data_IF_713066535753
#
_entry.id   IF_713066535753
#
_cell.length_a   1.000
_cell.length_b   1.000
_cell.length_c   1.000
_cell.angle_alpha   90.00
_cell.angle_beta   90.00
_cell.angle_gamma   90.00
#
_symmetry.space_group_name_H-M   'P 1'
#
loop_
_entity.id
_entity.type
_entity.pdbx_description
1 polymer ?
#
# COMPACT_ATOMS: atom_id res chain seq x y z
N UNK A 1 -12.42 -8.04 -9.06
CA UNK A 1 -11.62 -7.16 -8.22
C UNK A 1 -10.70 -7.76 -7.23
N UNK A 2 -9.83 -7.19 -6.99
CA UNK A 2 -8.86 -8.00 -6.11
C UNK A 2 -9.49 -8.19 -4.46
N UNK A 3 -9.50 -9.41 -4.54
CA UNK A 3 -10.19 -10.02 -2.50
C UNK A 3 -9.32 -9.41 -1.63
N UNK A 4 -8.12 -9.47 -1.18
CA UNK A 4 -7.58 -8.57 -0.85
C UNK A 4 -7.81 -7.29 -0.54
N UNK A 5 -7.68 -6.85 1.11
CA UNK A 5 -7.42 -4.68 1.15
C UNK A 5 -5.89 -4.73 0.77
N UNK A 6 -6.32 -3.68 0.11
CA UNK A 6 -4.41 -3.38 0.03
C UNK A 6 -4.52 -2.17 0.84
N UNK A 7 -3.43 -2.21 1.65
CA UNK A 7 -2.51 -1.25 2.82
C UNK A 7 -1.45 -0.34 2.00
N UNK A 8 -1.90 1.52 1.97
CA UNK A 8 -1.13 2.46 1.24
C UNK A 8 -0.71 2.99 2.44
N UNK A 9 -0.25 4.40 2.40
CA UNK A 9 0.18 4.96 3.40
C UNK A 9 -1.19 6.50 3.66
N UNK A 10 -1.10 7.37 2.06
CA UNK A 10 -2.13 8.26 2.20
C UNK A 10 -3.50 8.21 1.32
N UNK A 11 -4.28 8.79 1.23
CA UNK A 11 -5.42 9.06 0.31
C UNK A 11 -4.99 9.28 -0.98
N UNK A 12 -3.97 10.25 -1.36
CA UNK A 12 -3.93 10.03 -2.84
C UNK A 12 -3.15 8.86 -3.47
N UNK A 13 -2.38 8.06 -2.64
CA UNK A 13 -2.28 7.06 -3.28
C UNK A 13 -3.49 5.87 -3.59
N UNK A 14 -4.64 5.97 -2.69
CA UNK A 14 -5.32 5.95 -2.79
C UNK A 14 -6.01 5.41 -3.94
N UNK A 15 -6.36 7.05 -4.25
CA UNK A 15 -6.83 7.46 -5.54
C UNK A 15 -6.10 7.16 -7.06
N UNK A 16 -4.89 6.99 -6.55
CA UNK A 16 -4.02 6.62 -7.93
C UNK A 16 -4.29 5.25 -7.94
N UNK A 17 -4.27 4.21 -7.46
CA UNK A 17 -4.49 2.60 -7.02
C UNK A 17 -5.65 2.49 -7.43
N UNK A 18 -6.68 3.17 -7.52
CA UNK A 18 -8.28 3.18 -7.26
C UNK A 18 -8.20 3.22 -9.45
N UNK A 19 -7.65 4.11 -9.95
CA UNK A 19 -7.29 4.02 -11.08
C UNK A 19 -6.89 3.18 -12.11
N UNK A 20 -6.07 2.13 -11.33
CA UNK A 20 -5.35 0.98 -12.08
C UNK A 20 -6.21 -0.66 -11.79
N UNK A 21 -7.15 -0.06 -10.81
CA UNK A 21 -7.40 -1.94 -9.97
C UNK A 21 -8.35 -1.23 -9.37
N UNK A 22 -9.53 -2.33 -9.35
CA UNK A 22 -10.69 -2.29 -8.32
C UNK A 22 -10.74 -3.18 -7.24
N UNK A 23 -10.45 -2.59 -5.99
CA UNK A 23 -10.30 -3.12 -4.81
C UNK A 23 -10.55 -1.81 -3.39
N UNK A 24 -10.28 -2.71 -2.49
CA UNK A 24 -11.14 -2.21 -1.39
C UNK A 24 -9.56 -1.66 -0.80
N UNK A 25 -9.40 -0.19 0.02
CA UNK A 25 -7.62 -0.02 0.52
C UNK A 25 -8.09 0.95 1.97
N UNK A 26 -7.16 0.76 2.42
CA UNK A 26 -7.08 1.33 3.42
C UNK A 26 -6.00 2.63 3.71
N UNK A 27 -5.49 3.74 3.97
CA UNK A 27 -4.62 4.13 4.06
C UNK A 27 -4.09 4.34 5.86
N UNK A 28 -2.80 4.08 5.87
CA UNK A 28 -2.24 4.68 7.24
C UNK A 28 -2.17 6.15 7.84
N UNK A 29 -1.80 6.82 7.10
CA UNK A 29 -1.50 8.47 7.24
C UNK A 29 -0.88 8.44 8.00
N UNK A 30 0.59 7.64 7.22
CA UNK A 30 2.05 8.00 8.07
C UNK A 30 2.30 6.52 9.30
N UNK A 31 3.58 6.64 9.70
CA UNK A 31 4.03 5.78 10.57
C UNK A 31 2.99 6.02 11.89
N UNK A 32 2.67 6.97 12.72
CA UNK A 32 2.27 6.50 13.55
C UNK A 32 0.73 6.06 13.32
N UNK A 33 0.30 5.28 12.73
CA UNK A 33 -1.11 5.14 12.79
C UNK A 33 -1.82 4.68 13.39
N UNK A 34 -3.05 5.13 13.49
CA UNK A 34 -4.33 5.51 14.81
C UNK A 34 -4.62 4.20 14.83
N UNK A 35 -5.40 3.95 16.23
CA UNK A 35 -5.74 2.48 16.71
C UNK A 35 -7.11 2.52 16.01
N UNK A 36 -7.91 3.37 15.38
CA UNK A 36 -8.99 3.19 14.46
C UNK A 36 -8.58 2.40 13.78
N UNK A 37 -7.59 2.92 12.78
CA UNK A 37 -7.03 2.11 11.74
C UNK A 37 -6.37 1.01 11.86
N UNK A 38 -5.82 0.43 13.08
CA UNK A 38 -4.59 -0.41 12.50
C UNK A 38 -5.91 -1.81 13.07
N UNK A 39 -7.32 -1.37 14.02
CA UNK A 39 -8.14 -2.21 13.78
C UNK A 39 -8.89 -2.81 12.97
N UNK A 40 -8.91 -1.87 11.65
CA UNK A 40 -9.45 -1.70 10.10
C UNK A 40 -8.60 -2.58 9.89
N UNK A 41 -7.40 -2.54 9.58
CA UNK A 41 -6.22 -3.28 8.57
C UNK A 41 -6.35 -4.82 9.59
N UNK A 42 -6.76 -4.70 10.50
CA UNK A 42 -6.26 -6.27 11.63
C UNK A 42 -7.64 -7.23 11.36
N UNK A 43 -9.03 -6.87 11.45
CA UNK A 43 -10.08 -7.29 10.61
C UNK A 43 -10.09 -7.73 9.00
N UNK A 44 -9.45 -7.10 8.27
CA UNK A 44 -9.54 -7.20 7.14
C UNK A 44 -8.54 -8.05 7.11
N UNK A 45 -6.95 -7.79 7.07
CA UNK A 45 -6.33 -9.37 7.61
C UNK A 45 -6.77 -10.47 8.10
N UNK A 46 -7.55 -10.08 8.98
CA UNK A 46 -8.52 -11.61 9.49
C UNK A 46 -9.47 -12.51 8.72
N UNK A 47 -9.82 -11.61 7.75
CA UNK A 47 -10.67 -11.69 6.92
C UNK A 47 -10.48 -12.18 5.29
N UNK A 48 -9.76 -11.12 5.08
CA UNK A 48 -9.14 -11.45 3.47
C UNK A 48 -8.34 -11.04 3.11
N UNK A 49 -7.39 -10.76 4.06
CA UNK A 49 -5.76 -10.91 3.73
C UNK A 49 -5.57 -9.32 3.46
N UNK A 50 -4.25 -9.05 3.32
CA UNK A 50 -3.72 -7.67 3.13
C UNK A 50 -2.93 -7.67 2.10
N UNK A 51 -2.58 -6.81 0.86
CA UNK A 51 -1.72 -6.62 0.47
C UNK A 51 -0.86 -5.23 1.04
N UNK A 52 0.03 -5.00 1.20
CA UNK A 52 0.98 -3.73 1.74
C UNK A 52 1.55 -3.59 0.57
N UNK A 53 1.11 -2.11 0.30
CA UNK A 53 1.75 -1.18 -1.24
C UNK A 53 1.70 0.43 -0.47
N UNK A 54 3.44 0.53 -0.17
CA UNK A 54 4.03 1.40 0.12
C UNK A 54 5.04 2.19 -0.76
N UNK A 55 5.23 3.10 -0.41
CA UNK A 55 6.68 4.11 -1.43
C UNK A 55 8.09 3.43 -1.13
N UNK A 56 8.40 3.11 -2.56
CA UNK A 56 9.74 2.85 -2.43
C UNK A 56 10.89 3.90 -2.08
N UNK A 57 10.50 3.73 -0.42
CA UNK A 57 11.78 4.80 0.11
C UNK A 57 11.44 4.92 1.30
N UNK A 58 12.58 5.57 2.24
CA UNK A 58 13.02 5.12 3.88
C UNK A 58 11.63 5.19 4.77
N UNK A 59 10.68 6.06 4.77
CA UNK A 59 9.61 6.08 5.31
C UNK A 59 8.61 5.06 5.04
N UNK A 60 8.51 4.43 3.54
CA UNK A 60 7.42 3.54 3.11
C UNK A 60 7.90 1.92 3.76
N UNK A 61 9.55 1.89 3.84
CA UNK A 61 10.22 0.91 4.02
C UNK A 61 9.89 0.63 5.33
N UNK A 62 9.35 1.73 6.26
CA UNK A 62 9.49 1.81 7.74
C UNK A 62 8.01 1.50 8.12
N UNK A 63 7.21 1.66 7.28
CA UNK A 63 5.62 1.42 7.59
C UNK A 63 5.49 0.12 7.02
N UNK A 64 5.80 -0.58 6.51
CA UNK A 64 5.99 -1.81 5.88
C UNK A 64 6.49 -2.71 6.85
N UNK A 65 7.42 -2.38 7.47
CA UNK A 65 7.84 -2.95 8.52
C UNK A 65 7.10 -3.17 9.31
N UNK A 66 6.78 -2.29 10.36
CA UNK A 66 5.80 -2.40 11.06
C UNK A 66 4.66 -3.27 11.37
N UNK A 67 4.18 -2.73 9.72
CA UNK A 67 2.68 -3.75 9.03
C UNK A 67 3.09 -5.47 9.35
N UNK A 68 4.08 -5.42 8.95
CA UNK A 68 4.92 -7.15 8.76
C UNK A 68 5.04 -7.67 10.20
N UNK A 69 5.69 -6.80 10.92
CA UNK A 69 6.26 -7.50 12.35
C UNK A 69 4.22 -7.86 13.32
N UNK A 70 2.99 -6.88 12.81
CA UNK A 70 2.28 -6.93 13.43
C UNK A 70 1.18 -8.08 12.35
N UNK A 71 1.30 -8.06 10.62
CA UNK A 71 0.70 -8.87 10.33
C UNK A 71 1.51 -9.70 9.50
N UNK A 72 2.33 -10.81 10.18
CA UNK A 72 3.02 -11.62 9.29
C UNK A 72 3.22 -11.90 7.92
N UNK A 73 1.71 -12.26 8.04
CA UNK A 73 1.35 -12.96 6.78
C UNK A 73 0.74 -12.28 5.70
N UNK A 74 0.88 -11.26 5.95
CA UNK A 74 0.43 -10.00 4.67
C UNK A 74 1.29 -10.26 3.73
N UNK A 75 0.46 -10.14 2.33
CA UNK A 75 1.62 -9.90 1.05
C UNK A 75 1.99 -9.12 0.91
N UNK A 76 2.87 -8.70 0.23
CA UNK A 76 3.59 -7.23 -0.46
C UNK A 76 3.93 -6.80 -1.99
N UNK A 77 3.56 -6.23 -2.41
CA UNK A 77 3.08 -5.41 -3.66
C UNK A 77 4.68 -4.48 -3.74
N UNK A 78 5.42 -3.91 -4.77
CA UNK A 78 6.77 -3.17 -4.68
C UNK A 78 6.46 -2.97 -6.28
N UNK A 79 6.32 -0.98 -6.18
CA UNK A 79 6.85 -0.62 -7.34
C UNK A 79 8.35 -0.22 -7.17
N UNK A 80 9.03 -0.61 -8.24
CA UNK A 80 10.34 -0.12 -8.53
C UNK A 80 10.43 1.19 -7.87
N UNK A 81 11.84 1.87 -7.32
CA UNK A 81 11.90 3.60 -7.26
C UNK A 81 11.41 3.96 -8.74
N UNK A 82 12.41 3.09 -9.98
CA UNK A 82 12.54 4.11 -11.10
C UNK A 82 10.82 4.17 -11.84
N UNK A 83 10.00 3.77 -11.49
CA UNK A 83 8.68 3.65 -12.09
C UNK A 83 7.88 4.23 -10.94
N UNK A 84 8.25 4.60 -9.99
CA UNK A 84 7.25 5.42 -8.83
C UNK A 84 7.97 6.60 -8.76
N UNK A 85 8.95 7.57 -9.21
CA UNK A 85 9.54 8.51 -9.02
C UNK A 85 9.26 9.76 -10.37
N UNK A 86 9.19 10.65 -10.12
CA UNK A 86 8.98 11.91 -11.04
C UNK A 86 10.70 12.73 -10.34
N UNK A 87 10.94 14.04 -11.37
CA UNK A 87 12.01 14.57 -10.51
C UNK A 87 12.39 14.99 -9.73
N UNK A 88 11.45 15.65 -8.81
CA UNK A 88 11.14 16.20 -7.50
C UNK A 88 10.84 14.91 -6.39
N UNK A 89 10.01 13.61 -6.75
CA UNK A 89 9.48 13.15 -5.98
C UNK A 89 9.43 11.40 -5.84
N UNK A 90 9.26 10.76 -5.16
CA UNK A 90 9.07 9.49 -5.13
C UNK A 90 7.81 9.21 -4.53
N UNK A 91 7.01 8.36 -5.14
CA UNK A 91 5.83 7.97 -4.16
C UNK A 91 4.90 7.21 -5.42
N UNK A 92 4.23 5.98 -4.79
CA UNK A 92 3.06 5.32 -5.55
C UNK A 92 2.07 6.09 -6.27
N UNK A 93 1.83 7.62 -5.40
CA UNK A 93 1.12 8.99 -6.55
C UNK A 93 1.48 9.09 -7.61
N UNK A 94 2.60 8.82 -7.68
CA UNK A 94 3.58 8.89 -8.83
C UNK A 94 3.60 7.86 -10.17
N UNK A 95 3.28 7.17 -9.40
CA UNK A 95 3.86 5.78 -10.23
C UNK A 95 2.45 5.28 -11.71
N UNK A 96 2.29 5.09 -12.90
CA UNK A 96 1.28 5.12 -13.93
C UNK A 96 0.76 3.97 -13.23
N UNK A 97 -0.71 3.73 -13.50
CA UNK A 97 -1.89 2.17 -13.29
C UNK A 97 -0.97 1.43 -14.27
N UNK A 98 -0.09 1.21 -15.14
CA UNK A 98 0.37 -0.11 -15.26
C UNK A 98 1.23 -0.52 -14.59
N UNK A 99 2.49 0.43 -14.03
CA UNK A 99 2.88 -0.23 -13.45
C UNK A 99 2.62 -0.51 -11.48
N UNK A 100 1.56 -0.43 -11.27
CA UNK A 100 0.52 -0.40 -10.07
C UNK A 100 0.24 -1.78 -10.47
N UNK A 101 -0.73 -2.01 -11.34
CA UNK A 101 -1.38 -2.90 -11.84
C UNK A 101 -0.03 -4.40 -12.04
N UNK A 102 1.09 -4.16 -12.59
CA UNK A 102 2.38 -5.14 -12.47
C UNK A 102 2.87 -5.39 -11.10
N UNK A 103 2.37 -4.23 -10.08
CA UNK A 103 2.96 -4.67 -8.74
C UNK A 103 2.03 -5.51 -8.09
N UNK A 104 1.27 -5.63 -8.08
CA UNK A 104 -0.50 -6.16 -7.69
C UNK A 104 -0.60 -7.41 -8.01
N UNK A 105 0.27 -8.01 -9.69
CA UNK A 105 0.14 -9.07 -10.49
C UNK A 105 1.00 -9.95 -9.79
N UNK A 106 1.85 -10.12 -9.46
CA UNK A 106 2.77 -10.97 -8.80
C UNK A 106 2.31 -12.15 -7.76
#
# INVERSE_FOLDING_TARGET
MIRQVIVVEGKSDIARVSHAVEADMIATEGFGIRCETLEQIRLAYEKRGIIILTDPDGPGERIRQRLTRLFPKALHAFVPKSEASTENDVGIEDASPKSIRKALSC
#
